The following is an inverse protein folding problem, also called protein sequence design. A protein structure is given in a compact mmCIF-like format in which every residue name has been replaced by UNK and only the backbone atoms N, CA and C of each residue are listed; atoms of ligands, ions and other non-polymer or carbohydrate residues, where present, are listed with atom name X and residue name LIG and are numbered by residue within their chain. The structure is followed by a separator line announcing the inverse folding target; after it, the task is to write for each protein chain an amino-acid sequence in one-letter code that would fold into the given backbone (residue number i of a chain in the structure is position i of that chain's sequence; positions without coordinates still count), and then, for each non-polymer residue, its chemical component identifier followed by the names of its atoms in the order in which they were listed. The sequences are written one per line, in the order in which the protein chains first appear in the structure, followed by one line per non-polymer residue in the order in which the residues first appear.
data_IF_258810181340
#
_entry.id   IF_258810181340
#
_cell.length_a   1.000
_cell.length_b   1.000
_cell.length_c   1.000
_cell.angle_alpha   90.00
_cell.angle_beta   90.00
_cell.angle_gamma   90.00
#
_symmetry.space_group_name_H-M   'P 1'
#
loop_
_entity.id
_entity.type
_entity.pdbx_description
1 polymer ?
#
# COMPACT_ATOMS: atom_id res chain seq x y z
N UNK A 1 9.03 -7.41 2.88
CA UNK A 1 7.25 -6.89 2.32
C UNK A 1 6.72 -7.76 3.69
N UNK A 2 5.52 -7.45 3.54
CA UNK A 2 4.68 -7.88 3.91
C UNK A 2 3.37 -8.57 2.86
N UNK A 3 2.83 -9.70 2.91
CA UNK A 3 1.86 -10.45 2.60
C UNK A 3 0.87 -10.37 2.91
N UNK A 4 -0.71 -10.53 3.08
CA UNK A 4 -2.15 -10.98 3.28
C UNK A 4 -2.40 -11.71 2.23
N UNK A 5 -3.62 -12.28 2.64
CA UNK A 5 -4.21 -13.17 1.79
C UNK A 5 -5.61 -12.89 1.57
N UNK A 6 -6.36 -12.41 1.14
CA UNK A 6 -7.59 -12.10 0.87
C UNK A 6 -8.40 -12.98 -0.17
N UNK A 7 -9.46 -13.52 0.15
CA UNK A 7 -10.66 -14.47 -0.22
C UNK A 7 -11.64 -13.72 -0.73
N UNK A 8 -11.76 -13.74 -2.34
CA UNK A 8 -13.05 -12.54 -2.76
C UNK A 8 -13.16 -13.66 -4.04
N UNK A 9 -14.90 -13.96 -3.92
CA UNK A 9 -14.81 -14.47 -5.44
C UNK A 9 -14.67 -16.06 -5.35
N UNK A 10 -14.52 -17.21 -4.31
CA UNK A 10 -13.63 -18.53 -4.43
C UNK A 10 -12.22 -18.21 -5.08
N UNK A 11 -11.79 -17.00 -4.80
CA UNK A 11 -10.21 -17.07 -5.11
C UNK A 11 -9.46 -16.23 -4.28
N UNK A 12 -8.33 -16.75 -3.97
CA UNK A 12 -7.64 -16.72 -2.97
C UNK A 12 -6.33 -15.58 -3.51
N UNK A 13 -6.21 -14.82 -3.26
CA UNK A 13 -5.07 -13.41 -3.28
C UNK A 13 -4.22 -13.30 -2.65
N UNK A 14 -2.92 -12.90 -3.14
CA UNK A 14 -2.08 -12.68 -1.66
C UNK A 14 -1.60 -11.44 -2.37
N UNK A 15 -2.01 -10.48 -1.45
CA UNK A 15 -1.68 -9.20 -1.59
C UNK A 15 -0.58 -8.47 -1.10
N UNK A 16 0.51 -7.64 -1.77
CA UNK A 16 1.91 -7.65 -0.92
C UNK A 16 1.59 -6.11 -0.98
N UNK A 17 1.78 -5.80 0.78
CA UNK A 17 1.88 -4.08 0.93
C UNK A 17 2.76 -4.14 1.75
N UNK A 18 3.24 -2.78 2.03
CA UNK A 18 4.12 -1.70 3.08
C UNK A 18 3.65 -0.96 3.64
N UNK A 19 3.67 -0.72 4.87
CA UNK A 19 3.09 0.68 5.63
C UNK A 19 4.11 1.26 6.58
N UNK A 20 3.94 2.29 6.27
CA UNK A 20 4.64 3.48 6.73
C UNK A 20 4.31 4.35 7.14
N UNK A 21 4.66 4.78 8.41
CA UNK A 21 4.37 5.90 9.82
C UNK A 21 3.43 5.43 10.81
N UNK A 22 3.16 5.88 11.62
CA UNK A 22 2.70 5.86 12.62
C UNK A 22 0.93 5.49 12.62
N UNK A 23 0.42 3.95 13.05
CA UNK A 23 -0.84 3.66 12.87
C UNK A 23 -2.15 4.72 13.40
N UNK A 24 -1.66 5.41 14.54
CA UNK A 24 -2.70 6.45 14.93
C UNK A 24 -3.17 7.80 14.17
N UNK A 25 -2.02 7.70 13.64
CA UNK A 25 -2.55 8.82 11.86
C UNK A 25 -3.61 8.23 10.86
N UNK A 26 -4.07 9.51 10.32
CA UNK A 26 -5.02 9.27 9.39
C UNK A 26 -4.14 8.05 8.76
N UNK A 27 -5.34 7.19 7.60
CA UNK A 27 -4.33 5.73 6.99
C UNK A 27 -5.34 6.46 5.55
N UNK A 28 -3.94 6.47 4.71
CA UNK A 28 -4.51 6.34 3.48
C UNK A 28 -3.58 5.26 2.72
N UNK A 29 -4.43 4.79 1.69
CA UNK A 29 -3.83 3.83 0.94
C UNK A 29 -3.82 4.05 -0.47
N UNK A 30 -2.63 3.96 -0.90
CA UNK A 30 -1.98 4.41 -2.37
C UNK A 30 -1.94 3.36 -3.16
N UNK A 31 -3.00 2.99 -4.23
CA UNK A 31 -2.99 1.89 -5.84
C UNK A 31 -2.18 2.83 -6.74
N UNK A 32 -1.89 1.76 -7.44
CA UNK A 32 -0.59 2.13 -8.87
C UNK A 32 -1.49 1.54 -10.09
N UNK A 33 -1.51 2.55 -11.36
CA UNK A 33 -1.89 1.83 -12.58
C UNK A 33 -1.41 0.75 -13.18
N UNK A 34 -1.24 0.69 -14.24
CA UNK A 34 -0.79 -1.20 -14.98
C UNK A 34 0.27 -0.27 -15.39
N UNK A 35 1.25 -1.49 -15.32
CA UNK A 35 2.43 -1.05 -15.05
C UNK A 35 3.22 -0.05 -14.45
N UNK A 36 3.05 0.31 -13.26
CA UNK A 36 3.48 0.40 -12.13
C UNK A 36 3.71 -0.15 -11.04
N UNK A 37 4.57 -0.22 -9.50
CA UNK A 37 4.55 -1.01 -8.64
C UNK A 37 4.40 -0.09 -7.57
N UNK A 38 3.99 -0.51 -6.32
CA UNK A 38 3.92 -0.10 -5.02
C UNK A 38 5.71 0.70 -4.77
N UNK A 39 6.53 -0.03 -5.03
CA UNK A 39 7.86 1.06 -5.22
C UNK A 39 8.00 2.40 -5.76
N UNK A 40 7.60 2.17 -6.89
CA UNK A 40 7.61 3.63 -7.70
C UNK A 40 6.43 4.86 -6.77
N UNK A 41 5.37 4.12 -6.73
CA UNK A 41 4.56 4.85 -5.74
C UNK A 41 4.80 5.81 -4.84
N UNK A 42 5.86 4.63 -3.62
CA UNK A 42 6.25 5.20 -2.48
C UNK A 42 7.07 6.07 -2.57
N UNK A 43 8.36 5.99 -3.40
CA UNK A 43 9.06 7.19 -4.03
C UNK A 43 8.67 8.53 -4.61
N UNK A 44 7.51 7.73 -4.91
CA UNK A 44 6.44 9.32 -5.38
C UNK A 44 5.94 10.06 -4.42
N UNK A 45 5.24 9.80 -3.50
CA UNK A 45 4.34 9.97 -2.66
C UNK A 45 4.80 10.22 -1.53
N UNK A 46 5.60 9.68 -0.77
CA UNK A 46 6.40 9.28 0.84
C UNK A 46 6.98 10.41 1.02
N UNK A 47 7.43 11.83 0.14
CA UNK A 47 8.05 12.86 0.64
C UNK A 47 6.80 13.89 0.94
N UNK A 48 5.39 13.76 0.62
CA UNK A 48 4.36 14.62 0.56
C UNK A 48 3.54 14.15 1.60
N UNK A 49 3.45 13.22 2.36
CA UNK A 49 2.16 12.50 2.47
C UNK A 49 2.59 11.73 4.39
N UNK A 50 3.62 12.64 4.95
CA UNK A 50 4.30 12.42 6.26
C UNK A 50 2.87 12.37 7.53
N UNK A 51 1.72 13.06 7.22
CA UNK A 51 1.15 13.34 8.18
C UNK A 51 0.12 12.12 7.81
N UNK A 52 0.27 11.16 7.39
CA UNK A 52 -0.71 9.81 7.01
C UNK A 52 0.24 9.19 7.39
N UNK A 53 -0.68 7.45 7.94
CA UNK A 53 -0.27 6.15 7.87
C UNK A 53 0.09 5.60 6.35
N UNK A 54 0.79 5.28 5.74
CA UNK A 54 0.80 5.00 3.91
C UNK A 54 0.92 4.02 4.25
N UNK A 55 -0.08 3.31 3.27
CA UNK A 55 -0.15 2.09 2.58
C UNK A 55 0.28 1.87 1.58
N UNK A 56 1.04 1.53 1.04
CA UNK A 56 1.41 0.99 -0.30
C UNK A 56 1.13 -0.49 -1.09
N UNK A 57 0.29 -1.03 -1.81
CA UNK A 57 -0.59 -2.05 -2.34
C UNK A 57 0.12 -2.38 -3.59
N UNK A 58 0.29 -3.65 -3.97
CA UNK A 58 0.55 -4.46 -5.13
C UNK A 58 -0.62 -5.56 -4.87
#
# INVERSE_FOLDING_TARGET
MAQTQLSYKNKTYQISYEILGDLSLPQILILHGWGANKELMKQSFCPFLKDFCQIYMD
#
